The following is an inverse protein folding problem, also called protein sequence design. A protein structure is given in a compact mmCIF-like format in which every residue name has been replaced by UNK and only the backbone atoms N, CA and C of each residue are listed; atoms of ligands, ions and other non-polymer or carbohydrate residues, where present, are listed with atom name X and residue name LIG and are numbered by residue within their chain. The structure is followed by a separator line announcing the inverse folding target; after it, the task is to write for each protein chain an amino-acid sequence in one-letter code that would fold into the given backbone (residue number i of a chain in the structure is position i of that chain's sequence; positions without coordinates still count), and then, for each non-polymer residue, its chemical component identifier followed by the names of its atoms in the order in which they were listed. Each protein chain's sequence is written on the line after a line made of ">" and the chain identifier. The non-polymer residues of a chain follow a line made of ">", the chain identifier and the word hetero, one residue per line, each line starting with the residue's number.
data_IF_643596956175
#
_entry.id   IF_643596956175
#
_cell.length_a   1.000
_cell.length_b   1.000
_cell.length_c   1.000
_cell.angle_alpha   90.00
_cell.angle_beta   90.00
_cell.angle_gamma   90.00
#
_symmetry.space_group_name_H-M   'P 1'
#
loop_
_entity.id
_entity.type
_entity.pdbx_description
1 polymer ?
#
# COMPACT_ATOMS: atom_id res chain seq x y z
N UNK A 1 -28.12 -18.60 -36.90
CA UNK A 1 -28.29 -17.10 -35.88
C UNK A 1 -27.02 -17.51 -35.45
N UNK A 2 -25.75 -16.83 -35.78
CA UNK A 2 -24.64 -16.63 -35.32
C UNK A 2 -24.40 -15.80 -33.57
N UNK A 3 -24.05 -17.10 -32.64
CA UNK A 3 -23.86 -16.27 -31.77
C UNK A 3 -22.90 -15.28 -31.36
N UNK A 4 -23.40 -14.24 -31.55
CA UNK A 4 -21.65 -12.95 -31.20
C UNK A 4 -22.18 -13.26 -29.28
N UNK A 5 -20.97 -13.78 -28.95
CA UNK A 5 -20.31 -13.83 -27.48
C UNK A 5 -19.29 -12.86 -27.84
N UNK A 6 -20.23 -11.93 -27.24
CA UNK A 6 -19.70 -10.68 -26.82
C UNK A 6 -18.11 -10.63 -25.85
N UNK A 7 -17.16 -10.91 -26.09
CA UNK A 7 -16.00 -11.39 -24.95
C UNK A 7 -15.93 -9.68 -24.13
N UNK A 8 -16.15 -10.19 -22.95
CA UNK A 8 -15.92 -8.63 -22.07
C UNK A 8 -14.41 -9.04 -22.38
N UNK A 9 -13.69 -7.88 -23.27
CA UNK A 9 -12.21 -8.16 -22.77
C UNK A 9 -12.01 -7.36 -21.02
N UNK A 10 -11.54 -8.56 -20.27
CA UNK A 10 -10.86 -8.14 -19.49
C UNK A 10 -9.93 -6.85 -19.64
N UNK A 11 -10.08 -5.93 -19.17
CA UNK A 11 -8.98 -5.05 -19.26
C UNK A 11 -7.57 -5.70 -19.31
N UNK A 12 -6.62 -5.32 -19.64
CA UNK A 12 -5.12 -5.49 -19.93
C UNK A 12 -4.79 -5.14 -18.72
N UNK A 13 -4.29 -5.92 -17.51
CA UNK A 13 -3.67 -5.78 -16.83
C UNK A 13 -2.68 -5.20 -16.84
N UNK A 14 -1.75 -5.45 -18.18
CA UNK A 14 -0.46 -4.00 -18.36
C UNK A 14 -0.58 -3.01 -18.49
N UNK A 15 -1.99 -2.10 -18.82
CA UNK A 15 -2.22 -1.24 -19.28
C UNK A 15 -2.51 -0.20 -18.04
N UNK A 16 -3.52 -1.26 -16.72
CA UNK A 16 -3.68 -0.56 -15.60
C UNK A 16 -2.65 -0.67 -15.20
N UNK A 17 -1.44 -1.21 -14.86
CA UNK A 17 -0.26 -1.42 -14.29
C UNK A 17 0.64 -0.28 -14.78
N UNK A 18 0.62 -0.05 -16.40
CA UNK A 18 1.58 1.45 -16.31
C UNK A 18 0.60 2.64 -16.21
N UNK A 19 -0.76 2.90 -15.83
CA UNK A 19 -1.17 3.72 -15.44
C UNK A 19 -1.27 4.01 -13.79
N UNK A 20 -1.31 3.03 -13.46
CA UNK A 20 -1.39 2.88 -11.48
C UNK A 20 0.05 3.09 -11.05
N UNK A 21 1.14 2.41 -11.40
CA UNK A 21 2.10 1.89 -11.07
C UNK A 21 2.82 3.78 -10.41
N UNK A 22 3.13 4.75 -11.25
CA UNK A 22 3.42 5.69 -10.91
C UNK A 22 3.14 6.77 -9.38
N UNK A 23 1.77 5.77 -9.05
CA UNK A 23 0.98 6.49 -7.52
C UNK A 23 1.65 5.70 -6.72
N UNK A 24 2.16 4.45 -6.79
CA UNK A 24 2.66 2.98 -5.89
C UNK A 24 4.22 3.75 -5.46
N UNK A 25 4.46 4.05 -3.98
CA UNK A 25 5.77 4.24 -3.98
C UNK A 25 6.16 3.14 -2.49
N UNK A 26 7.29 3.25 -2.26
CA UNK A 26 7.80 2.67 -0.93
C UNK A 26 8.13 3.06 0.29
N UNK A 27 7.73 2.84 0.94
CA UNK A 27 8.22 3.45 2.63
C UNK A 27 9.11 2.84 3.36
N UNK A 28 10.09 3.39 3.63
CA UNK A 28 10.65 2.98 4.42
C UNK A 28 10.69 3.59 5.87
N UNK A 29 10.94 2.83 7.01
CA UNK A 29 10.41 2.76 8.42
C UNK A 29 11.95 2.66 8.96
N UNK A 30 12.69 3.12 9.93
CA UNK A 30 13.93 3.38 10.80
C UNK A 30 13.33 3.58 12.51
N UNK A 31 12.96 2.87 13.12
CA UNK A 31 13.46 3.09 14.59
C UNK A 31 14.14 2.80 14.92
N UNK A 32 13.96 2.64 16.45
CA UNK A 32 15.04 2.08 17.68
C UNK A 32 14.16 1.35 18.37
N UNK A 33 14.49 -0.10 18.45
CA UNK A 33 13.65 -0.79 19.68
C UNK A 33 14.53 -0.57 20.95
N UNK A 34 13.86 -0.93 22.33
CA UNK A 34 13.95 -0.69 23.60
C UNK A 34 14.26 -2.19 23.71
N UNK A 35 15.56 -3.45 23.91
CA UNK A 35 15.16 -4.56 24.24
C UNK A 35 16.34 -4.10 25.92
N UNK A 36 15.11 -5.23 26.63
CA UNK A 36 15.19 -5.41 27.86
C UNK A 36 16.17 -7.09 27.79
N UNK A 37 17.88 -6.70 28.04
CA UNK A 37 18.41 -8.20 28.71
C UNK A 37 17.95 -8.54 29.65
N UNK A 38 17.00 -9.59 29.73
CA UNK A 38 16.65 -10.23 30.91
C UNK A 38 17.89 -11.18 31.69
N UNK A 39 19.00 -10.83 31.69
CA UNK A 39 20.03 -11.61 32.06
C UNK A 39 20.95 -10.40 33.09
N UNK A 40 21.06 -8.72 32.88
CA UNK A 40 21.61 -8.01 33.03
C UNK A 40 21.17 -6.93 33.62
N UNK A 41 19.51 -6.43 33.60
CA UNK A 41 18.62 -5.36 33.70
C UNK A 41 18.96 -4.10 32.76
N UNK A 42 20.25 -4.26 31.31
CA UNK A 42 20.59 -3.55 31.31
C UNK A 42 19.80 -3.31 29.85
N UNK A 43 19.13 -1.80 29.68
CA UNK A 43 18.30 -1.81 28.05
C UNK A 43 19.20 -1.28 27.12
N UNK A 44 19.31 -2.26 26.07
CA UNK A 44 20.00 -2.03 24.93
C UNK A 44 19.33 -1.51 24.06
N UNK A 45 19.80 -0.35 22.84
CA UNK A 45 18.96 -0.19 21.79
C UNK A 45 19.47 -0.61 20.43
N UNK A 46 18.24 -1.04 20.06
CA UNK A 46 18.65 -1.50 18.89
C UNK A 46 17.96 -1.39 17.48
N UNK A 47 18.84 -0.14 16.56
CA UNK A 47 18.10 0.16 15.24
C UNK A 47 17.15 -1.23 14.56
N UNK A 48 15.36 -0.65 14.20
CA UNK A 48 14.74 -1.27 13.48
C UNK A 48 14.55 -0.85 11.93
N UNK A 49 14.87 -1.28 11.20
CA UNK A 49 13.81 -0.99 9.70
C UNK A 49 13.03 -1.59 9.34
N UNK A 50 11.83 -1.40 9.05
CA UNK A 50 10.87 -2.26 8.30
C UNK A 50 10.19 -1.26 7.01
N UNK A 51 9.84 -2.06 6.02
CA UNK A 51 9.28 -1.06 4.57
C UNK A 51 7.82 -2.16 4.38
N UNK A 52 7.37 -1.16 3.77
CA UNK A 52 5.89 -0.95 3.19
C UNK A 52 5.83 -0.73 1.86
N UNK A 53 4.62 -0.77 1.23
CA UNK A 53 4.13 0.64 0.22
C UNK A 53 3.21 1.54 0.80
N UNK A 54 3.09 2.70 0.02
CA UNK A 54 1.81 3.73 0.04
C UNK A 54 1.33 4.03 -1.22
N UNK A 55 0.43 4.86 -1.36
CA UNK A 55 -0.32 5.12 -2.37
C UNK A 55 -0.42 6.83 -2.38
N UNK A 56 -0.37 7.06 -3.57
CA UNK A 56 -0.45 8.92 -3.22
C UNK A 56 -1.82 9.31 -4.13
N UNK A 57 -2.32 9.31 -2.68
CA UNK A 57 -4.17 9.81 -2.73
C UNK A 57 -4.23 11.64 -3.36
N UNK A 58 -3.38 12.04 -2.75
CA UNK A 58 -3.82 13.58 -2.90
C UNK A 58 -2.11 14.33 -3.32
N UNK A 59 -2.69 15.33 -4.45
CA UNK A 59 -1.46 16.38 -4.59
C UNK A 59 -1.78 17.50 -4.17
N UNK A 60 -1.39 18.62 -3.03
CA UNK A 60 -1.57 20.00 -2.50
C UNK A 60 -0.80 20.55 -3.25
N UNK A 61 -0.96 22.33 -3.00
CA UNK A 61 0.08 23.07 -3.53
C UNK A 61 1.58 22.76 -3.14
N UNK A 62 1.33 22.04 -1.78
CA UNK A 62 3.11 21.90 -0.82
C UNK A 62 3.23 20.86 -0.47
N UNK A 63 2.64 19.69 -0.58
CA UNK A 63 2.52 18.35 -0.31
C UNK A 63 1.68 17.58 -1.31
N UNK A 64 2.59 16.25 -1.45
CA UNK A 64 1.59 14.69 -1.69
C UNK A 64 1.16 13.99 -0.24
N UNK A 65 -0.18 13.66 -0.84
CA UNK A 65 -0.35 13.03 0.68
C UNK A 65 -0.51 11.23 0.34
N UNK A 66 0.03 10.40 1.11
CA UNK A 66 0.37 9.04 0.51
C UNK A 66 -0.23 8.00 2.19
N UNK A 67 -1.16 7.93 1.64
CA UNK A 67 -2.00 6.45 2.31
C UNK A 67 -1.51 5.44 2.27
N UNK A 68 -1.20 4.76 3.90
CA UNK A 68 -0.26 3.31 4.03
C UNK A 68 -1.42 2.64 5.17
N UNK A 69 -0.85 1.76 5.60
CA UNK A 69 -1.10 1.38 6.86
C UNK A 69 -0.01 1.83 8.03
N UNK A 70 -0.88 1.85 9.21
CA UNK A 70 -0.10 2.31 10.21
C UNK A 70 0.87 1.74 10.76
N UNK A 71 0.68 0.27 10.76
CA UNK A 71 1.84 -0.74 11.37
C UNK A 71 3.34 -0.43 10.33
N UNK A 72 3.24 0.40 8.61
CA UNK A 72 4.16 0.51 8.32
C UNK A 72 5.43 1.71 8.88
N UNK A 73 4.33 2.94 9.75
CA UNK A 73 4.45 3.83 10.53
C UNK A 73 5.11 4.16 11.69
N UNK A 74 4.48 3.02 12.35
CA UNK A 74 4.59 3.42 13.84
C UNK A 74 6.11 3.18 13.96
N UNK A 75 6.24 3.62 15.13
CA UNK A 75 7.40 3.87 16.22
C UNK A 75 8.60 4.38 14.90
N UNK A 76 7.65 5.02 13.83
CA UNK A 76 9.28 5.80 12.90
C UNK A 76 10.10 7.14 13.50
N UNK A 77 11.17 6.97 13.56
CA UNK A 77 12.11 7.98 13.98
C UNK A 77 12.72 9.12 12.79
N UNK A 78 12.96 7.77 12.23
CA UNK A 78 12.98 8.70 10.60
C UNK A 78 12.07 7.88 9.66
N UNK A 79 11.95 8.87 8.65
CA UNK A 79 10.91 8.30 7.41
C UNK A 79 11.16 8.92 6.10
N UNK A 80 11.28 7.76 5.37
CA UNK A 80 11.35 7.98 3.86
C UNK A 80 10.18 7.41 2.95
N UNK A 81 10.36 8.29 1.68
CA UNK A 81 9.43 7.48 0.88
C UNK A 81 10.29 7.26 -0.95
N UNK A 82 10.02 6.01 -1.37
CA UNK A 82 11.05 6.10 -2.53
C UNK A 82 9.83 6.15 -3.68
N UNK A 83 10.07 7.10 -4.64
CA UNK A 83 9.05 6.79 -5.83
C UNK A 83 10.10 5.96 -7.10
N UNK A 84 8.70 5.33 -6.99
CA UNK A 84 9.11 4.44 -8.70
C UNK A 84 8.99 4.74 -10.18
N UNK A 85 9.84 5.93 -10.06
CA UNK A 85 9.93 6.53 -11.60
C UNK A 85 11.21 6.54 -11.81
N UNK A 86 11.32 6.28 -13.49
CA UNK A 86 12.69 6.39 -13.84
C UNK A 86 13.12 7.36 -14.33
N UNK A 87 14.40 7.80 -13.25
CA UNK A 87 15.37 9.08 -12.93
C UNK A 87 16.32 8.77 -13.24
N UNK A 88 17.35 10.19 -13.66
CA UNK A 88 18.56 10.09 -14.39
C UNK A 88 19.61 10.03 -12.81
N UNK A 89 18.86 9.74 -11.77
CA UNK A 89 19.94 9.87 -10.44
C UNK A 89 18.92 9.11 -9.43
N UNK A 90 18.67 8.20 -9.37
CA UNK A 90 18.06 7.24 -7.98
C UNK A 90 17.71 7.65 -6.92
N UNK A 91 19.09 8.69 -6.56
CA UNK A 91 18.83 9.56 -5.29
C UNK A 91 17.51 10.64 -4.88
N UNK A 92 17.62 11.28 -6.13
CA UNK A 92 16.12 11.93 -6.83
C UNK A 92 15.09 11.36 -6.11
N UNK A 93 15.06 10.02 -6.29
CA UNK A 93 13.29 9.25 -6.10
C UNK A 93 12.94 8.85 -4.21
N UNK A 94 14.43 9.47 -3.44
CA UNK A 94 14.63 9.00 -2.20
C UNK A 94 14.29 10.67 -1.08
N UNK A 95 13.32 10.05 -0.52
CA UNK A 95 12.77 11.88 -0.33
C UNK A 95 12.42 11.56 1.39
N UNK A 96 12.79 12.42 2.54
CA UNK A 96 11.84 12.52 3.98
C UNK A 96 10.29 12.50 3.87
N UNK A 97 9.88 11.65 4.63
CA UNK A 97 8.42 11.81 5.18
C UNK A 97 8.34 11.73 6.38
N UNK A 98 6.77 12.85 6.60
CA UNK A 98 6.04 13.04 7.77
C UNK A 98 4.64 12.18 7.91
N UNK A 99 4.41 11.70 8.85
CA UNK A 99 3.70 11.27 9.66
C UNK A 99 2.43 12.36 9.92
N UNK A 100 0.62 12.44 9.05
CA UNK A 100 0.58 13.34 9.43
C UNK A 100 -0.88 13.17 10.55
N UNK A 101 -0.86 12.00 10.24
CA UNK A 101 -2.27 11.09 10.89
C UNK A 101 -2.40 9.55 11.14
N UNK A 102 -2.35 9.24 11.83
CA UNK A 102 -2.98 7.49 12.61
C UNK A 102 -4.16 7.39 12.84
N UNK A 103 -4.12 6.03 12.55
CA UNK A 103 -5.59 5.23 13.43
C UNK A 103 -5.26 3.94 13.11
N UNK A 104 -4.68 3.75 14.69
CA UNK A 104 -4.42 2.28 14.84
C UNK A 104 -5.36 1.38 14.91
N UNK A 105 -6.36 1.85 15.29
CA UNK A 105 -8.03 1.11 15.21
C UNK A 105 -7.86 -0.11 14.14
N UNK A 106 -8.24 1.11 12.91
CA UNK A 106 -8.49 0.39 11.26
C UNK A 106 -6.85 0.09 10.78
N UNK A 107 -5.81 0.22 11.22
CA UNK A 107 -4.44 0.32 10.47
C UNK A 107 -4.16 1.30 9.43
N UNK A 108 -4.71 2.34 9.28
CA UNK A 108 -4.29 3.27 8.67
C UNK A 108 -2.93 4.13 8.84
N UNK A 109 -2.62 4.78 8.14
CA UNK A 109 -1.85 6.20 8.22
C UNK A 109 -2.00 7.18 6.55
N UNK A 110 -1.69 8.00 7.13
CA UNK A 110 -1.47 9.38 5.82
C UNK A 110 0.27 9.93 6.42
N UNK A 111 0.75 9.73 5.22
CA UNK A 111 2.53 10.76 5.52
C UNK A 111 1.89 11.53 4.20
N UNK A 112 2.75 12.36 4.14
CA UNK A 112 3.12 14.03 3.81
C UNK A 112 4.48 13.86 3.15
N UNK A 113 4.77 13.96 1.92
CA UNK A 113 6.29 14.44 1.30
C UNK A 113 6.33 15.64 0.79
N UNK A 114 6.95 16.76 1.04
CA UNK A 114 7.12 18.26 0.50
C UNK A 114 7.21 18.39 -0.54
N UNK A 115 6.13 19.24 -1.37
CA UNK A 115 7.11 18.98 -2.78
C UNK A 115 7.89 19.81 -3.06
N UNK A 116 8.88 20.62 -1.99
CA UNK A 116 10.31 21.26 -2.50
C UNK A 116 11.11 19.82 -2.57
N UNK A 117 10.92 19.13 -1.70
CA UNK A 117 12.09 18.13 -1.93
C UNK A 117 12.14 16.72 -2.82
N UNK A 118 11.19 17.17 -3.57
CA UNK A 118 10.85 15.95 -5.08
C UNK A 118 11.13 17.29 -6.38
N UNK A 119 12.09 16.84 -6.81
CA UNK A 119 13.09 17.22 -8.05
C UNK A 119 11.57 17.65 -9.10
N UNK A 120 11.74 18.58 -9.79
CA UNK A 120 10.64 18.52 -10.91
C UNK A 120 10.15 17.80 -12.24
N UNK A 121 11.09 16.63 -12.08
CA UNK A 121 11.44 15.55 -13.22
C UNK A 121 10.51 14.57 -12.50
N UNK A 122 11.15 14.22 -11.14
CA UNK A 122 10.31 13.23 -10.46
C UNK A 122 8.58 13.91 -10.99
N UNK A 123 8.09 14.94 -10.36
CA UNK A 123 7.17 15.41 -9.82
C UNK A 123 6.16 15.04 -10.93
N UNK A 124 6.99 15.31 -12.43
CA UNK A 124 6.23 15.14 -13.33
C UNK A 124 5.38 13.75 -13.94
N UNK A 125 6.43 12.62 -13.18
CA UNK A 125 5.95 11.16 -13.52
C UNK A 125 4.97 10.94 -12.72
N UNK A 126 5.03 11.79 -11.41
CA UNK A 126 4.24 10.96 -10.26
C UNK A 126 2.12 10.92 -10.86
N UNK A 127 2.07 10.25 -10.15
CA UNK A 127 0.12 9.96 -10.54
C UNK A 127 -0.11 10.29 -9.12
N UNK A 128 -1.50 11.12 -9.17
CA UNK A 128 -2.54 10.67 -8.03
C UNK A 128 -3.31 9.61 -8.41
N UNK A 129 -4.06 8.45 -7.26
CA UNK A 129 -4.37 7.52 -7.48
C UNK A 129 -6.07 7.63 -7.52
N UNK A 130 -6.56 6.72 -8.75
CA UNK A 130 -8.25 7.56 -9.08
C UNK A 130 -8.89 6.45 -8.03
N UNK A 131 -9.30 7.68 -6.82
CA UNK A 131 -10.45 7.24 -6.12
C UNK A 131 -11.54 5.75 -6.53
N UNK A 132 -11.55 4.88 -6.23
CA UNK A 132 -12.88 4.13 -6.89
C UNK A 132 -14.35 4.20 -5.51
N UNK A 133 -15.03 3.14 -5.06
CA UNK A 133 -16.05 3.00 -4.30
C UNK A 133 -16.33 1.66 -3.84
N UNK A 134 -15.75 1.39 -3.02
CA UNK A 134 -15.70 -0.19 -2.12
C UNK A 134 -17.02 -0.76 -1.83
N UNK A 135 -17.98 0.38 -1.36
CA UNK A 135 -19.67 -0.01 -1.26
C UNK A 135 -20.31 -0.27 -2.52
N UNK A 136 -19.66 -0.65 -3.55
CA UNK A 136 -19.92 -0.98 -5.10
C UNK A 136 -19.95 -2.18 -5.05
N UNK A 137 -18.50 -3.08 -4.92
CA UNK A 137 -18.08 -3.95 -5.25
C UNK A 137 -18.41 -5.33 -4.94
N UNK A 138 -18.42 -6.72 -5.52
CA UNK A 138 -19.44 -8.00 -5.63
C UNK A 138 -18.32 -8.91 -5.18
N UNK A 139 -18.56 -9.81 -4.74
CA UNK A 139 -17.82 -10.87 -5.34
C UNK A 139 -17.73 -11.32 -6.48
N UNK A 140 -16.74 -11.81 -6.88
CA UNK A 140 -15.93 -12.11 -8.56
C UNK A 140 -15.36 -10.84 -8.72
N UNK A 141 -15.84 -9.94 -8.51
CA UNK A 141 -15.05 -8.81 -9.22
C UNK A 141 -13.63 -8.93 -9.24
N UNK A 142 -13.16 -8.62 -10.58
CA UNK A 142 -11.30 -8.63 -10.80
C UNK A 142 -10.46 -7.68 -9.50
N UNK A 143 -9.18 -8.39 -9.28
CA UNK A 143 -9.22 -6.83 -8.56
C UNK A 143 -7.30 -6.89 -8.89
N UNK A 144 -7.03 -6.08 -8.58
CA UNK A 144 -5.60 -6.12 -8.82
C UNK A 144 -4.61 -5.94 -7.69
N UNK A 145 -3.91 -5.89 -7.08
CA UNK A 145 -3.08 -5.95 -6.03
C UNK A 145 -1.32 -4.90 -6.37
N UNK A 146 -1.05 -4.16 -5.58
CA UNK A 146 0.40 -3.89 -6.22
C UNK A 146 0.77 -3.18 -5.01
N UNK A 147 1.95 -3.29 -4.89
CA UNK A 147 3.02 -2.67 -3.77
C UNK A 147 4.33 -2.72 -4.34
N UNK A 148 5.30 -1.72 -3.80
CA UNK A 148 6.79 -1.85 -3.98
C UNK A 148 7.43 -2.09 -2.20
N UNK A 149 7.71 -3.20 -1.68
CA UNK A 149 8.52 -3.71 -0.79
C UNK A 149 9.66 -3.56 -1.11
N UNK A 150 10.52 -2.67 -0.11
CA UNK A 150 12.37 -2.94 0.54
C UNK A 150 12.82 -2.50 -0.85
N UNK A 151 12.47 -1.92 -1.88
CA UNK A 151 12.99 -1.16 -2.97
C UNK A 151 13.21 -1.99 -4.54
N UNK A 152 13.16 -3.56 -4.08
CA UNK A 152 12.83 -4.51 -5.08
C UNK A 152 12.59 -4.34 -6.38
N UNK A 153 11.97 -3.46 -6.29
CA UNK A 153 10.78 -3.13 -7.48
C UNK A 153 9.36 -3.05 -6.88
N UNK A 154 8.46 -2.91 -7.60
CA UNK A 154 6.84 -3.05 -7.85
C UNK A 154 6.53 -4.14 -8.18
N UNK A 155 5.43 -4.91 -7.47
CA UNK A 155 5.07 -6.28 -7.73
C UNK A 155 3.37 -6.30 -7.72
N UNK A 156 3.14 -7.05 -8.82
CA UNK A 156 1.50 -6.30 -9.03
C UNK A 156 1.14 -8.57 -9.00
N UNK A 157 0.12 -8.25 -8.20
CA UNK A 157 -1.25 -10.06 -8.33
C UNK A 157 -2.11 -9.24 -8.68
N UNK A 158 -3.17 -10.76 -9.24
CA UNK A 158 -4.29 -10.29 -9.83
C UNK A 158 -5.48 -11.41 -8.94
N UNK A 159 -6.28 -10.99 -8.61
CA UNK A 159 -7.19 -12.67 -7.76
C UNK A 159 -8.83 -11.47 -8.27
N UNK A 160 -9.20 -12.02 -7.09
CA UNK A 160 -10.96 -11.91 -7.36
C UNK A 160 -11.55 -11.49 -6.14
N UNK A 161 -12.30 -10.71 -5.93
CA UNK A 161 -12.92 -10.87 -4.41
C UNK A 161 -13.83 -11.76 -3.59
N UNK A 162 -13.11 -12.56 -3.06
CA UNK A 162 -13.77 -13.85 -2.43
C UNK A 162 -14.39 -13.36 -1.36
N UNK A 163 -14.79 -12.56 -0.17
CA UNK A 163 -15.81 -12.09 0.57
C UNK A 163 -15.60 -10.13 0.49
N UNK A 164 -17.17 -10.09 1.14
CA UNK A 164 -16.75 -8.34 1.48
C UNK A 164 -17.38 -8.34 2.94
N UNK A 165 -16.84 -7.14 3.57
CA UNK A 165 -17.51 -7.26 5.34
C UNK A 165 -16.98 -7.98 5.93
N UNK A 166 -15.92 -9.13 5.12
CA UNK A 166 -15.38 -9.90 5.99
C UNK A 166 -14.64 -9.20 7.42
N UNK A 167 -15.25 -9.61 9.03
CA UNK A 167 -14.52 -9.59 9.92
C UNK A 167 -13.52 -9.75 10.14
N UNK A 168 -12.54 -9.26 10.78
CA UNK A 168 -10.87 -9.93 10.70
C UNK A 168 -10.37 -9.22 12.23
N UNK A 169 -10.22 -9.13 13.03
CA UNK A 169 -9.55 -8.86 14.22
C UNK A 169 -7.85 -8.69 14.12
N UNK A 170 -7.62 -7.90 14.04
CA UNK A 170 -6.28 -7.29 14.09
C UNK A 170 -5.73 -6.77 15.55
N UNK A 171 -4.93 -6.79 16.44
CA UNK A 171 -4.49 -6.53 17.19
C UNK A 171 -5.59 -6.49 18.49
N UNK A 172 -6.74 -7.03 18.99
CA UNK A 172 -7.86 -7.08 19.50
C UNK A 172 -8.75 -6.08 18.81
N UNK A 173 -9.18 -6.01 17.85
CA UNK A 173 -10.10 -4.74 16.94
C UNK A 173 -10.24 -5.78 16.06
N UNK A 174 -12.04 -5.70 15.74
CA UNK A 174 -12.00 -6.71 14.42
C UNK A 174 -12.46 -5.01 13.48
N UNK A 175 -12.31 -5.08 12.42
CA UNK A 175 -12.09 -4.53 11.36
C UNK A 175 -13.14 -5.02 10.18
N UNK A 176 -13.87 -4.67 9.44
CA UNK A 176 -14.69 -5.25 7.66
C UNK A 176 -13.47 -5.07 7.27
N UNK A 177 -13.00 -6.07 6.45
CA UNK A 177 -12.14 -5.80 5.08
C UNK A 177 -13.01 -6.82 4.13
N UNK A 178 -12.25 -6.46 2.87
CA UNK A 178 -12.17 -6.94 1.42
C UNK A 178 -11.16 -7.89 1.57
N UNK A 179 -11.83 -9.43 1.22
CA UNK A 179 -10.74 -10.31 1.32
C UNK A 179 -10.88 -10.64 -0.13
N UNK A 180 -9.64 -11.22 -0.22
CA UNK A 180 -9.30 -11.38 -1.88
C UNK A 180 -8.24 -12.88 -2.21
N UNK A 181 -8.51 -13.65 -3.14
CA UNK A 181 -7.23 -14.58 -3.39
C UNK A 181 -6.22 -13.84 -4.17
N UNK A 182 -6.18 -12.42 -4.55
CA UNK A 182 -4.88 -12.01 -5.21
C UNK A 182 -3.77 -11.92 -3.59
N UNK A 183 -2.35 -12.71 -4.51
CA UNK A 183 -1.55 -12.99 -3.06
C UNK A 183 -1.44 -11.26 -2.29
N UNK A 184 -1.48 -11.47 -0.87
CA UNK A 184 -1.09 -10.14 -0.39
C UNK A 184 -0.12 -10.78 1.10
N UNK A 185 1.30 -10.39 0.66
CA UNK A 185 2.40 -10.12 1.73
C UNK A 185 2.82 -9.27 1.86
N UNK A 186 3.90 -9.28 3.27
CA UNK A 186 4.89 -8.52 3.57
C UNK A 186 4.91 -6.75 2.83
N UNK A 187 5.42 -7.48 1.50
CA UNK A 187 5.97 -6.62 0.55
C UNK A 187 4.75 -5.54 -0.05
N UNK A 188 3.72 -5.80 -0.13
CA UNK A 188 2.47 -4.61 -0.62
C UNK A 188 1.62 -4.58 0.37
N UNK A 189 1.73 -4.73 1.91
CA UNK A 189 1.14 -3.88 2.24
C UNK A 189 1.29 -2.53 2.29
N UNK A 190 0.35 -1.31 2.87
CA UNK A 190 0.28 -0.42 2.50
C UNK A 190 -0.15 -0.09 0.97
N UNK A 191 0.12 -0.71 -0.13
CA UNK A 191 -0.54 -0.49 -1.19
C UNK A 191 -1.70 -1.01 -1.33
N UNK A 192 -1.74 -0.45 -2.97
CA UNK A 192 -3.38 -0.46 -3.70
C UNK A 192 -3.75 -1.73 -3.77
N UNK A 193 -5.02 -1.69 -3.55
CA UNK A 193 -5.87 -2.61 -3.99
C UNK A 193 -7.11 -2.07 -5.11
N UNK A 194 -7.01 -1.69 -6.46
CA UNK A 194 -7.17 -1.24 -7.26
C UNK A 194 -8.66 -2.57 -8.26
N UNK A 195 -9.39 -2.01 -8.95
CA UNK A 195 -10.39 -2.65 -9.36
C UNK A 195 -9.90 -3.10 -10.91
N UNK A 196 -10.42 -3.27 -11.63
CA UNK A 196 -10.67 -3.60 -13.13
C UNK A 196 -10.35 -2.44 -13.77
N UNK A 197 -10.61 -1.36 -13.37
CA UNK A 197 -10.51 0.09 -14.15
C UNK A 197 -9.39 0.69 -13.82
N UNK A 198 -8.82 -0.25 -12.43
CA UNK A 198 -7.54 1.19 -12.31
C UNK A 198 -7.77 2.34 -11.10
N UNK A 199 -8.76 2.12 -10.41
CA UNK A 199 -9.44 2.53 -9.33
C UNK A 199 -9.14 2.08 -7.88
N UNK A 200 -8.70 2.45 -7.49
CA UNK A 200 -7.90 2.37 -5.86
C UNK A 200 -9.76 1.94 -4.85
N UNK A 201 -9.98 0.97 -4.66
CA UNK A 201 -11.02 0.34 -3.96
C UNK A 201 -10.47 -0.21 -1.91
N UNK A 202 -9.00 -0.49 -2.28
CA UNK A 202 -8.63 -0.76 -0.69
C UNK A 202 -7.50 -0.24 -0.44
N UNK A 203 -7.20 -0.48 0.77
CA UNK A 203 -5.64 -0.37 0.91
C UNK A 203 -5.23 -2.28 1.43
N UNK A 204 -4.23 -2.73 0.82
CA UNK A 204 -3.57 -4.03 1.01
C UNK A 204 -2.97 -4.05 2.57
N UNK A 205 -3.04 -5.06 3.25
CA UNK A 205 -2.91 -4.93 4.93
C UNK A 205 -2.68 -6.51 4.82
N UNK A 206 -0.92 -7.05 4.92
CA UNK A 206 -0.32 -8.20 5.29
C UNK A 206 -0.87 -8.99 6.69
N UNK A 207 -0.50 -7.62 7.13
CA UNK A 207 -1.01 -8.31 8.96
C UNK A 207 -2.44 -8.91 9.21
N UNK A 208 -3.19 -8.55 8.17
CA UNK A 208 -4.51 -8.99 8.59
C UNK A 208 -4.62 -10.34 8.07
N UNK A 209 -3.62 -10.38 6.68
CA UNK A 209 -3.46 -12.00 6.13
C UNK A 209 -2.73 -12.99 7.01
N UNK A 210 -1.88 -12.46 7.64
CA UNK A 210 -1.00 -13.47 9.14
C UNK A 210 -2.04 -14.65 9.68
N UNK A 211 -3.15 -14.83 9.39
CA UNK A 211 -4.10 -15.94 9.60
C UNK A 211 -3.69 -17.36 9.04
N UNK A 212 -2.46 -17.20 8.86
CA UNK A 212 -1.93 -19.24 8.48
C UNK A 212 -2.10 -19.33 7.46
N UNK A 213 -3.62 -18.82 6.54
CA UNK A 213 -4.14 -19.59 5.66
C UNK A 213 -3.81 -19.22 4.02
N UNK A 214 -3.17 -20.13 3.01
CA UNK A 214 -2.75 -19.67 2.02
C UNK A 214 -3.83 -18.78 1.42
N UNK A 215 -3.95 -18.26 0.06
CA UNK A 215 -4.70 -18.21 -0.63
C UNK A 215 -5.94 -17.16 0.18
N UNK A 216 -5.72 -16.92 1.09
CA UNK A 216 -6.67 -15.59 1.65
C UNK A 216 -6.05 -14.07 1.95
N UNK A 217 -5.89 -13.19 1.36
CA UNK A 217 -5.54 -11.69 1.03
C UNK A 217 -6.33 -11.02 1.85
N UNK A 218 -6.21 -9.59 2.71
CA UNK A 218 -6.74 -8.65 3.28
C UNK A 218 -6.88 -7.30 2.41
N UNK A 219 -7.86 -6.33 2.14
CA UNK A 219 -7.47 -4.93 2.18
C UNK A 219 -8.98 -4.23 2.76
N UNK A 220 -8.37 -3.32 3.23
CA UNK A 220 -8.96 -1.70 4.08
C UNK A 220 -9.86 -1.49 2.95
N UNK A 221 -11.06 -1.39 3.15
CA UNK A 221 -12.04 -0.55 1.90
C UNK A 221 -11.89 0.76 2.19
N UNK A 222 -12.05 1.77 1.40
CA UNK A 222 -12.31 3.17 0.77
C UNK A 222 -13.73 3.50 0.97
#
# INVERSE_FOLDING_TARGET
>A
PECHTERLSAGDVSEIAENAMPSIVAITNKGVEEVQSMFFGTTQYQETESAGSGVIIAKTDKELLIATNNHVVDGAEELSVCFTVDTENTDDAVVKAQVKGTDSDHDLAVVAVSLSDISEDVQSKLKVAVMGDSDKLKIGNQVIAIGNALGYGQSLTVGYISALNREVTIDNVSNNMIQTDAAINFGNSGGALLDANGNLIGINSAKAADTGVEGMGYAIPI
#
